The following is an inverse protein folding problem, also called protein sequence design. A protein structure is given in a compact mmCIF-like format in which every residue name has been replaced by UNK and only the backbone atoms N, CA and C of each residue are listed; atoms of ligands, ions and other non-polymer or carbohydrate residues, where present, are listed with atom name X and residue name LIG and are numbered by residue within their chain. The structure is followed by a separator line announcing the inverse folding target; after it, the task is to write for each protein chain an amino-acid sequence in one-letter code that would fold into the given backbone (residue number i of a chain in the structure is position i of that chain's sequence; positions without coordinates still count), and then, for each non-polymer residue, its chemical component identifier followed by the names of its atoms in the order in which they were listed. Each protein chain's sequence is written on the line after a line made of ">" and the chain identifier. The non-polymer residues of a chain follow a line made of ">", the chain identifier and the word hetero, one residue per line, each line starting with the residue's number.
data_IF_837032754949
#
_entry.id   IF_837032754949
#
_cell.length_a   1.000
_cell.length_b   1.000
_cell.length_c   1.000
_cell.angle_alpha   90.00
_cell.angle_beta   90.00
_cell.angle_gamma   90.00
#
_symmetry.space_group_name_H-M   'P 1'
#
loop_
_entity.id
_entity.type
_entity.pdbx_description
1 polymer ?
#
# COMPACT_ATOMS: atom_id res chain seq x y z
N UNK A 1 21.29 25.40 29.58
CA UNK A 1 21.08 24.57 28.27
C UNK A 1 19.80 23.83 28.74
N UNK A 2 18.82 24.28 27.63
CA UNK A 2 17.36 23.01 27.46
C UNK A 2 18.26 22.01 27.72
N UNK A 3 17.31 20.61 28.24
CA UNK A 3 17.12 19.85 28.33
C UNK A 3 16.72 18.78 27.45
N UNK A 4 16.82 18.38 26.44
CA UNK A 4 16.36 17.64 25.49
C UNK A 4 16.24 16.34 25.32
N UNK A 5 15.55 16.16 26.17
CA UNK A 5 15.64 13.98 26.88
C UNK A 5 14.32 14.06 25.71
N UNK A 6 14.58 12.74 24.78
CA UNK A 6 13.90 12.45 23.85
C UNK A 6 12.47 12.31 24.51
N UNK A 7 11.95 12.79 23.85
CA UNK A 7 9.72 12.43 23.71
C UNK A 7 10.36 11.03 23.07
N UNK A 8 9.71 10.16 23.94
CA UNK A 8 9.54 9.22 22.96
C UNK A 8 7.94 9.01 22.39
N UNK A 9 8.36 8.52 20.94
CA UNK A 9 6.79 8.34 20.22
C UNK A 9 5.95 7.98 20.77
N UNK A 10 4.52 8.41 20.70
CA UNK A 10 3.66 8.10 20.93
C UNK A 10 3.37 6.80 20.42
N UNK A 11 2.48 5.94 21.11
CA UNK A 11 2.03 4.63 19.66
C UNK A 11 1.63 4.54 18.78
N UNK A 12 0.90 6.30 18.66
CA UNK A 12 0.09 6.36 17.25
C UNK A 12 1.00 7.00 16.12
N UNK A 13 2.40 7.61 16.55
CA UNK A 13 2.87 8.59 16.08
C UNK A 13 3.90 7.38 15.47
N UNK A 14 4.72 6.35 16.31
CA UNK A 14 5.31 5.18 15.85
C UNK A 14 4.80 4.47 14.68
N UNK A 15 3.12 3.70 14.50
CA UNK A 15 2.61 3.05 13.33
C UNK A 15 2.22 4.61 12.53
N UNK A 16 1.96 5.35 12.64
CA UNK A 16 1.88 6.67 11.33
C UNK A 16 2.58 6.41 10.99
N UNK A 17 4.01 6.85 11.22
CA UNK A 17 5.65 6.65 10.62
C UNK A 17 5.83 5.56 10.32
N UNK A 18 5.10 4.48 10.69
CA UNK A 18 5.80 3.06 9.89
C UNK A 18 4.65 2.66 8.77
N UNK A 19 3.75 3.57 8.56
CA UNK A 19 2.74 3.60 7.52
C UNK A 19 3.32 4.46 6.11
N UNK A 20 3.72 5.80 6.61
CA UNK A 20 4.03 6.48 5.95
C UNK A 20 5.61 5.90 5.23
N UNK A 21 6.40 5.22 5.89
CA UNK A 21 7.70 4.86 5.58
C UNK A 21 7.59 3.16 4.59
N UNK A 22 6.71 2.62 5.35
CA UNK A 22 5.83 1.77 4.12
C UNK A 22 5.38 2.34 2.98
N UNK A 23 5.00 3.15 3.02
CA UNK A 23 4.37 3.68 1.43
C UNK A 23 5.35 4.82 0.59
N UNK A 24 6.15 5.49 1.26
CA UNK A 24 8.25 5.40 0.50
C UNK A 24 8.41 4.70 -0.09
N UNK A 25 8.98 3.15 0.84
CA UNK A 25 9.18 1.79 0.32
C UNK A 25 8.45 1.36 -1.01
N UNK A 26 6.95 1.43 -1.15
CA UNK A 26 6.51 0.59 -2.34
C UNK A 26 6.66 1.69 -2.92
N UNK A 27 6.70 2.76 -3.22
CA UNK A 27 7.13 4.32 -4.24
C UNK A 27 8.37 3.34 -4.55
N UNK A 28 9.60 2.75 -3.75
CA UNK A 28 10.92 2.74 -4.50
C UNK A 28 10.50 0.65 -5.00
N UNK A 29 9.76 0.19 -5.07
CA UNK A 29 9.22 -0.71 -5.69
C UNK A 29 8.45 -0.42 -6.96
N UNK A 30 7.89 0.23 -6.72
CA UNK A 30 6.96 0.68 -8.08
C UNK A 30 7.70 1.00 -9.40
N UNK A 31 9.00 1.87 -8.83
CA UNK A 31 9.99 2.46 -9.86
C UNK A 31 10.68 1.22 -10.14
N UNK A 32 11.69 -0.01 -9.27
CA UNK A 32 11.67 -0.95 -9.53
C UNK A 32 10.75 -1.90 -10.64
N UNK A 33 9.78 -1.93 -10.19
CA UNK A 33 8.57 -2.84 -11.43
C UNK A 33 8.96 -1.81 -12.86
N UNK A 34 8.66 -0.32 -12.67
CA UNK A 34 8.38 -0.01 -13.76
C UNK A 34 9.54 0.15 -15.11
N UNK A 35 10.67 -0.09 -14.51
CA UNK A 35 12.16 0.43 -14.89
C UNK A 35 12.84 -0.71 -15.11
N UNK A 36 12.67 -1.95 -13.84
CA UNK A 36 13.60 -3.24 -13.87
C UNK A 36 12.77 -4.14 -13.53
N UNK A 37 11.71 -4.35 -13.89
CA UNK A 37 10.75 -5.42 -14.28
C UNK A 37 11.13 -6.72 -14.42
N UNK A 38 12.20 -6.60 -14.95
CA UNK A 38 13.10 -8.29 -15.33
C UNK A 38 14.36 -8.42 -14.68
N UNK A 39 14.22 -7.78 -13.60
CA UNK A 39 15.98 -7.93 -12.69
C UNK A 39 15.21 -8.91 -11.73
N UNK A 40 16.55 -9.51 -11.14
CA UNK A 40 17.13 -10.08 -10.09
C UNK A 40 16.07 -9.92 -8.66
N UNK A 41 15.23 -9.26 -8.81
CA UNK A 41 14.48 -8.62 -7.76
C UNK A 41 12.81 -9.59 -7.99
N UNK A 42 12.60 -9.49 -9.16
CA UNK A 42 11.68 -10.05 -10.09
C UNK A 42 11.45 -11.53 -10.33
N UNK A 43 12.53 -11.65 -10.58
CA UNK A 43 12.75 -13.33 -11.10
C UNK A 43 11.78 -14.60 -10.12
N UNK A 44 11.81 -14.38 -8.53
CA UNK A 44 10.57 -15.39 -8.50
C UNK A 44 9.26 -15.36 -8.71
N UNK A 45 8.83 -13.64 -9.13
CA UNK A 45 7.47 -13.66 -9.63
C UNK A 45 7.31 -13.69 -11.14
N UNK A 46 8.53 -13.81 -11.98
CA UNK A 46 8.85 -13.60 -13.34
C UNK A 46 8.35 -14.93 -13.36
N UNK A 47 9.15 -16.10 -13.05
CA UNK A 47 9.56 -17.54 -13.17
C UNK A 47 7.59 -18.16 -12.61
N UNK A 48 7.05 -17.52 -11.55
CA UNK A 48 5.59 -18.16 -11.26
C UNK A 48 4.80 -17.93 -12.19
N UNK A 49 4.68 -16.25 -13.13
CA UNK A 49 4.10 -15.88 -14.34
C UNK A 49 4.31 -16.95 -15.18
N UNK A 50 5.48 -16.98 -15.75
CA UNK A 50 5.81 -17.80 -16.58
C UNK A 50 5.62 -19.57 -16.60
N UNK A 51 5.29 -19.80 -15.57
CA UNK A 51 4.94 -21.39 -15.00
C UNK A 51 3.43 -20.82 -14.95
N UNK A 52 2.52 -20.34 -14.89
CA UNK A 52 1.15 -19.98 -14.73
C UNK A 52 0.65 -19.96 -16.35
N UNK A 53 1.40 -19.04 -17.22
CA UNK A 53 0.93 -18.54 -18.38
C UNK A 53 1.61 -18.55 -19.24
N UNK A 54 2.33 -19.27 -19.42
CA UNK A 54 3.35 -19.73 -20.41
C UNK A 54 4.54 -20.86 -20.55
N UNK A 55 3.66 -22.22 -19.59
CA UNK A 55 4.53 -23.82 -18.97
C UNK A 55 5.24 -24.19 -20.26
N UNK A 56 4.80 -23.79 -21.43
CA UNK A 56 5.56 -24.92 -22.77
C UNK A 56 6.53 -23.73 -23.27
N UNK A 57 6.22 -22.25 -23.88
CA UNK A 57 7.25 -21.79 -24.48
C UNK A 57 8.25 -21.17 -24.12
N UNK A 58 7.75 -20.34 -22.44
CA UNK A 58 8.53 -19.25 -21.55
C UNK A 58 8.07 -18.00 -22.52
N UNK A 59 8.69 -17.21 -21.74
CA UNK A 59 9.02 -15.73 -22.80
C UNK A 59 9.64 -15.89 -23.17
N UNK A 60 8.41 -15.28 -24.41
CA UNK A 60 9.37 -14.92 -26.18
C UNK A 60 9.61 -13.55 -25.87
N UNK A 61 10.77 -12.86 -26.91
CA UNK A 61 10.99 -11.39 -26.82
C UNK A 61 9.72 -10.59 -26.74
N UNK A 62 8.51 -10.97 -27.79
CA UNK A 62 7.52 -10.41 -27.95
C UNK A 62 6.67 -10.16 -26.62
N UNK A 63 6.58 -11.32 -25.85
CA UNK A 63 5.76 -11.41 -24.41
C UNK A 63 6.64 -10.42 -23.33
N UNK A 64 8.20 -10.26 -23.69
CA UNK A 64 8.79 -9.73 -22.35
C UNK A 64 8.55 -8.01 -23.03
N UNK A 65 8.36 -7.77 -24.46
CA UNK A 65 8.02 -6.15 -24.54
C UNK A 65 6.93 -5.79 -24.19
N UNK A 66 5.85 -6.93 -24.42
CA UNK A 66 4.53 -6.61 -23.82
C UNK A 66 4.31 -6.85 -21.97
N UNK A 67 5.17 -7.46 -21.31
CA UNK A 67 5.05 -7.65 -19.97
C UNK A 67 5.96 -6.27 -19.57
N UNK A 68 7.05 -5.53 -20.53
CA UNK A 68 7.86 -4.07 -19.83
C UNK A 68 6.68 -2.99 -20.00
N UNK A 69 6.30 -3.00 -20.99
CA UNK A 69 5.01 -1.70 -21.21
C UNK A 69 4.32 -2.04 -19.86
N UNK A 70 3.54 -3.23 -19.65
CA UNK A 70 2.55 -3.50 -18.86
C UNK A 70 3.00 -2.98 -17.02
N UNK A 71 4.26 -3.27 -17.04
CA UNK A 71 4.96 -3.34 -15.57
C UNK A 71 5.26 -2.12 -15.82
N UNK A 72 5.72 -1.06 -17.03
CA UNK A 72 5.95 0.12 -16.53
C UNK A 72 4.69 0.94 -16.43
N UNK A 73 3.36 0.91 -16.82
CA UNK A 73 2.10 1.71 -16.47
C UNK A 73 1.95 1.05 -14.94
N UNK A 74 1.67 0.04 -14.60
CA UNK A 74 1.52 -0.76 -13.30
C UNK A 74 2.68 0.35 -12.40
N UNK A 75 3.64 0.19 -12.26
CA UNK A 75 4.77 0.39 -11.73
C UNK A 75 4.44 2.21 -11.41
N UNK A 76 4.20 2.82 -12.77
CA UNK A 76 3.59 4.22 -12.75
C UNK A 76 2.46 4.79 -11.45
N UNK A 77 1.58 3.49 -11.51
CA UNK A 77 0.51 3.76 -10.77
C UNK A 77 0.75 3.46 -9.43
N UNK A 78 1.36 2.93 -9.31
CA UNK A 78 2.13 2.40 -8.43
C UNK A 78 2.55 4.07 -7.11
N UNK A 79 3.86 3.92 -8.08
CA UNK A 79 4.39 4.92 -7.53
C UNK A 79 2.92 6.54 -6.75
N UNK A 80 2.37 7.06 -8.21
CA UNK A 80 1.17 7.58 -8.12
C UNK A 80 0.47 7.92 -6.76
N UNK A 81 -0.09 6.29 -6.50
CA UNK A 81 -0.93 6.02 -5.49
C UNK A 81 -0.48 6.27 -4.32
N UNK A 82 1.02 5.67 -4.08
CA UNK A 82 1.48 5.82 -2.83
C UNK A 82 2.27 6.81 -2.34
N UNK A 83 2.38 7.65 -3.37
CA UNK A 83 2.73 8.96 -3.24
C UNK A 83 1.17 10.35 -2.28
N UNK A 84 0.12 9.78 -3.37
CA UNK A 84 -1.24 10.13 -2.28
C UNK A 84 -1.18 9.54 -0.93
N UNK A 85 -0.72 8.07 -0.54
CA UNK A 85 -0.59 7.33 0.55
C UNK A 85 -0.41 8.44 1.70
N UNK A 86 1.06 8.87 1.20
CA UNK A 86 2.04 9.54 1.94
C UNK A 86 1.46 10.92 2.63
N UNK A 87 0.71 11.48 1.77
CA UNK A 87 0.12 13.02 1.72
C UNK A 87 -1.03 12.34 2.82
N UNK A 88 -2.01 11.95 2.46
CA UNK A 88 -3.38 11.52 3.43
C UNK A 88 -2.58 10.66 4.84
N UNK A 89 -1.43 9.94 4.97
CA UNK A 89 -0.51 9.91 6.34
C UNK A 89 -0.09 10.58 6.90
N UNK A 90 0.69 11.96 6.53
CA UNK A 90 1.36 12.90 6.90
C UNK A 90 0.53 14.20 7.41
N UNK A 91 -0.78 14.44 6.67
CA UNK A 91 -1.57 15.39 6.74
C UNK A 91 -2.94 14.70 7.54
N UNK A 92 -4.12 14.14 7.08
CA UNK A 92 -5.09 14.21 7.33
C UNK A 92 -5.27 12.95 8.49
N UNK A 93 -4.43 11.70 7.83
CA UNK A 93 -4.37 10.66 9.10
C UNK A 93 -3.61 10.83 10.17
N UNK A 94 -2.38 11.64 10.31
CA UNK A 94 -1.84 12.26 11.53
C UNK A 94 -2.98 13.53 12.20
N UNK A 95 -3.99 14.13 11.80
CA UNK A 95 -4.73 14.83 12.48
C UNK A 95 -6.17 14.06 12.80
N UNK A 96 -5.73 12.59 13.05
CA UNK A 96 -7.00 11.39 13.08
C UNK A 96 -7.97 11.78 12.85
N UNK A 97 -8.04 12.61 11.29
CA UNK A 97 -9.36 12.74 10.01
C UNK A 97 -9.71 11.30 10.24
N UNK A 98 -11.08 10.77 10.37
CA UNK A 98 -11.72 10.03 10.25
C UNK A 98 -12.09 9.65 8.65
N UNK A 99 -12.24 10.18 8.54
CA UNK A 99 -12.23 9.82 6.27
C UNK A 99 -10.95 9.61 5.72
N UNK A 100 -9.70 10.03 6.22
CA UNK A 100 -8.63 9.44 6.24
C UNK A 100 -8.29 8.17 6.59
N UNK A 101 -8.46 7.62 7.43
CA UNK A 101 -8.72 6.33 8.29
C UNK A 101 -9.45 5.39 6.78
N UNK A 102 -10.76 6.04 7.19
CA UNK A 102 -11.44 5.13 6.02
C UNK A 102 -11.30 5.12 4.36
N UNK A 103 -10.45 5.82 4.04
CA UNK A 103 -9.97 6.24 2.84
C UNK A 103 -8.35 5.39 2.31
N UNK A 104 -8.14 5.33 3.34
CA UNK A 104 -6.80 4.44 3.83
C UNK A 104 -7.41 3.10 3.67
N UNK A 105 -8.55 2.17 4.24
CA UNK A 105 -8.94 1.15 4.46
C UNK A 105 -9.45 1.11 2.91
N UNK A 106 -10.44 1.52 2.52
CA UNK A 106 -10.87 1.58 1.30
C UNK A 106 -10.03 1.26 0.27
N UNK A 107 -9.47 1.96 0.00
CA UNK A 107 -8.24 1.68 -1.02
C UNK A 107 -7.59 0.64 -1.05
N UNK A 108 -6.72 0.12 0.21
CA UNK A 108 -5.78 -1.08 0.23
C UNK A 108 -6.95 -2.54 0.39
N UNK A 109 -8.46 -2.41 0.70
CA UNK A 109 -9.19 -3.86 0.75
C UNK A 109 -9.65 -3.31 -0.84
N UNK A 110 -10.08 -2.29 -1.62
CA UNK A 110 -10.48 -2.46 -2.81
C UNK A 110 -9.67 -3.08 -3.81
N UNK A 111 -8.30 -2.48 -3.98
CA UNK A 111 -7.16 -3.02 -4.82
C UNK A 111 -7.38 -4.13 -4.00
N UNK A 112 -6.40 -4.75 -2.71
CA UNK A 112 -6.59 -6.13 -2.47
C UNK A 112 -7.55 -7.50 -3.10
N UNK A 113 -8.66 -7.02 -2.16
CA UNK A 113 -9.78 -8.18 -3.08
C UNK A 113 -10.14 -8.21 -4.36
N UNK A 114 -9.71 -6.66 -5.24
CA UNK A 114 -10.10 -7.28 -7.06
C UNK A 114 -8.59 -7.95 -7.72
N UNK A 115 -7.38 -7.57 -6.77
CA UNK A 115 -6.26 -8.11 -7.45
C UNK A 115 -5.92 -9.50 -6.79
N UNK A 116 -6.38 -9.48 -5.71
CA UNK A 116 -5.95 -10.91 -5.25
C UNK A 116 -7.12 -12.10 -5.81
N UNK A 117 -8.37 -11.44 -5.93
CA UNK A 117 -9.64 -12.03 -6.79
C UNK A 117 -9.35 -12.39 -7.92
N UNK A 118 -8.65 -12.02 -8.68
CA UNK A 118 -7.92 -12.28 -10.64
C UNK A 118 -7.01 -12.71 -10.29
N UNK A 119 -5.99 -13.20 -9.37
CA UNK A 119 -4.95 -14.05 -9.31
C UNK A 119 -5.05 -15.10 -9.13
N UNK A 120 -6.16 -15.33 -8.40
CA UNK A 120 -7.04 -16.36 -7.81
C UNK A 120 -7.99 -17.15 -8.77
N UNK A 121 -7.93 -16.40 -9.55
CA UNK A 121 -9.06 -17.18 -10.59
C UNK A 121 -8.30 -17.70 -11.99
N UNK A 122 -7.26 -16.91 -12.49
CA UNK A 122 -5.89 -17.09 -12.90
C UNK A 122 -4.62 -18.42 -12.60
N UNK A 123 -5.12 -18.65 -11.25
CA UNK A 123 -3.80 -20.05 -10.94
C UNK A 123 -3.02 -18.92 -10.12
N UNK A 124 -2.90 -17.69 -10.16
CA UNK A 124 -1.55 -16.84 -9.99
C UNK A 124 -1.36 -16.61 -8.77
N UNK A 125 -1.36 -17.78 -7.84
CA UNK A 125 -1.31 -17.98 -6.17
C UNK A 125 0.09 -16.91 -5.32
N UNK A 126 0.85 -16.94 -6.49
CA UNK A 126 2.30 -16.26 -6.22
C UNK A 126 2.39 -15.04 -5.86
N UNK A 127 1.38 -14.10 -7.28
CA UNK A 127 1.08 -12.79 -6.78
C UNK A 127 0.67 -12.45 -5.79
N UNK A 128 -0.69 -13.04 -5.08
CA UNK A 128 -1.69 -13.08 -3.88
C UNK A 128 -0.20 -13.01 -2.61
N UNK A 129 0.40 -14.37 -2.75
CA UNK A 129 1.71 -14.84 -1.31
C UNK A 129 2.51 -13.15 -1.71
N UNK A 130 3.28 -13.18 -2.13
CA UNK A 130 4.09 -12.33 -2.38
C UNK A 130 4.09 -10.42 -2.67
N UNK A 131 2.75 -10.53 -2.98
CA UNK A 131 2.63 -8.99 -3.32
C UNK A 131 1.62 -8.90 -2.14
N UNK A 132 0.14 -9.17 -2.68
CA UNK A 132 -1.28 -9.04 -2.06
C UNK A 132 -0.84 -8.69 -0.41
N UNK A 133 -0.74 -10.25 0.03
CA UNK A 133 -0.36 -10.16 1.59
C UNK A 133 0.90 -9.91 2.11
N UNK A 134 1.61 -9.19 1.38
CA UNK A 134 2.90 -8.31 1.73
C UNK A 134 2.44 -7.29 2.24
N UNK A 135 1.76 -6.58 0.99
CA UNK A 135 1.23 -5.34 1.13
C UNK A 135 0.39 -5.03 2.18
N UNK A 136 -0.70 -5.76 2.26
CA UNK A 136 -1.79 -5.67 3.52
C UNK A 136 -1.11 -6.02 4.61
N UNK A 137 -0.12 -6.56 5.13
CA UNK A 137 0.29 -6.85 5.92
C UNK A 137 1.21 -5.51 6.29
N UNK A 138 1.68 -4.78 5.47
CA UNK A 138 2.70 -3.87 5.57
C UNK A 138 2.12 -2.55 5.73
N UNK A 139 1.28 -2.63 5.28
CA UNK A 139 0.07 -0.80 5.09
C UNK A 139 -1.10 -1.60 6.22
N UNK A 140 -1.62 -2.37 6.20
CA UNK A 140 -3.27 -2.85 7.23
C UNK A 140 -2.35 -2.92 8.50
N UNK A 141 -1.19 -3.57 8.76
CA UNK A 141 -0.92 -3.75 10.47
C UNK A 141 -1.06 -2.10 11.13
N UNK A 142 -0.57 -1.20 10.19
CA UNK A 142 -0.76 -0.01 11.11
C UNK A 142 -1.64 0.45 11.00
N UNK A 143 -3.02 0.38 10.29
CA UNK A 143 -4.62 0.59 10.11
C UNK A 143 -5.14 0.40 11.08
N UNK A 144 -4.78 -1.25 11.15
CA UNK A 144 -5.11 -1.97 12.64
C UNK A 144 -4.73 -1.40 14.25
N UNK A 145 -3.49 -0.94 13.98
CA UNK A 145 -3.17 -0.49 15.49
C UNK A 145 -3.35 0.82 15.74
N UNK A 146 -3.34 1.57 15.04
CA UNK A 146 -3.62 2.86 14.69
C UNK A 146 -5.46 3.05 15.47
N UNK A 147 -6.79 2.32 15.05
CA UNK A 147 -7.62 2.23 14.77
C UNK A 147 -8.51 3.08 15.97
N UNK A 148 -8.35 2.56 17.07
CA UNK A 148 -9.19 3.46 18.55
C UNK A 148 -8.82 4.67 18.10
N UNK A 149 -7.36 5.20 17.66
CA UNK A 149 -7.35 6.40 17.49
C UNK A 149 -8.45 7.66 17.04
N UNK A 150 -9.24 6.93 15.98
CA UNK A 150 -10.24 7.77 14.93
C UNK A 150 -11.82 7.34 15.54
N UNK A 151 -12.00 6.38 16.55
CA UNK A 151 -12.94 6.27 17.35
C UNK A 151 -13.44 7.71 17.83
N UNK A 152 -13.19 8.69 18.39
CA UNK A 152 -13.16 9.69 19.10
C UNK A 152 -13.99 11.06 18.71
N UNK A 153 -13.96 11.32 17.37
CA UNK A 153 -14.27 12.78 16.66
C UNK A 153 -15.84 12.81 16.41
N UNK A 154 -16.74 11.76 17.00
CA UNK A 154 -17.99 12.68 16.49
C UNK A 154 -18.89 13.22 17.85
N UNK A 155 -18.26 12.93 19.05
CA UNK A 155 -18.56 13.45 20.16
C UNK A 155 -18.43 14.67 20.68
N UNK A 156 -17.98 15.52 19.54
CA UNK A 156 -17.22 16.79 19.83
C UNK A 156 -17.85 17.56 19.10
N UNK A 157 -18.23 16.95 17.71
CA UNK A 157 -19.30 17.69 16.62
C UNK A 157 -20.31 17.90 16.84
N UNK A 158 -21.01 16.66 17.36
CA UNK A 158 -22.74 16.19 17.87
C UNK A 158 -23.18 17.92 19.44
N UNK A 159 -21.89 17.45 20.00
CA UNK A 159 -22.19 18.64 21.03
C UNK A 159 -22.32 20.21 20.48
N UNK A 160 -21.09 20.27 19.54
CA UNK A 160 -21.27 21.92 19.35
C UNK A 160 -22.09 22.20 18.20
N UNK A 161 -23.10 21.75 17.51
CA UNK A 161 -23.80 21.86 16.58
C UNK A 161 -24.92 21.92 17.78
N UNK A 162 -25.39 21.07 18.92
CA UNK A 162 -26.63 21.50 19.23
C UNK A 162 -26.75 22.69 20.25
N UNK A 163 -25.53 23.31 20.79
CA UNK A 163 -25.60 24.49 21.20
C UNK A 163 -25.98 25.39 20.38
N UNK A 164 -25.72 25.13 19.42
CA UNK A 164 -26.00 26.42 18.14
C UNK A 164 -27.44 26.40 17.56
N UNK A 165 -28.26 25.46 18.11
CA UNK A 165 -29.87 25.39 17.56
C UNK A 165 -30.63 25.67 18.78
#
# INVERSE_FOLDING_TARGET
>A
MPNFKGVKPSHFSFWQKWLTWANVMTIGVGLLVAFAGNSLFFDLHNAGTERVFFPETGFTPETIQLKNWLFGIIGGTIVGFHILMIFISEYAFKRKERWAYRAMWTGILSWFLIDSGISLVYGAVHNVVMINLVALILIGLPLVMTGKAFSKSDNMGAVAGAEAS
#
